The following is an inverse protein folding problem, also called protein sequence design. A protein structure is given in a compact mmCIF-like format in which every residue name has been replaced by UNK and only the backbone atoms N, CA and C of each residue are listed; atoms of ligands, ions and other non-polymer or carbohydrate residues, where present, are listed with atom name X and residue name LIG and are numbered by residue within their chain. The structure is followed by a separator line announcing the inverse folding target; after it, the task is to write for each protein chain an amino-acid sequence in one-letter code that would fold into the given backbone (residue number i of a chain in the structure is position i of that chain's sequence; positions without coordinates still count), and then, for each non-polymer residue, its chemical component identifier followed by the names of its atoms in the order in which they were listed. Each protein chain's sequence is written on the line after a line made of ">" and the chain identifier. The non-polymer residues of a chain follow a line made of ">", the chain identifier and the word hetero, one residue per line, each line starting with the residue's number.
data_IF_172820517842
#
_entry.id   IF_172820517842
#
_cell.length_a   1.000
_cell.length_b   1.000
_cell.length_c   1.000
_cell.angle_alpha   90.00
_cell.angle_beta   90.00
_cell.angle_gamma   90.00
#
_symmetry.space_group_name_H-M   'P 1'
#
loop_
_entity.id
_entity.type
_entity.pdbx_description
1 polymer ?
#
# COMPACT_ATOMS: atom_id res chain seq x y z
N UNK A 1 -30.54 24.67 33.52
CA UNK A 1 -28.99 23.62 33.30
C UNK A 1 -28.20 23.68 32.20
N UNK A 2 -27.33 24.18 33.30
CA UNK A 2 -26.10 23.21 33.77
C UNK A 2 -25.29 23.28 32.68
N UNK A 3 -24.08 24.09 32.69
CA UNK A 3 -23.01 24.39 32.18
C UNK A 3 -22.07 22.92 31.76
N UNK A 4 -22.30 22.15 32.36
CA UNK A 4 -21.63 21.13 32.68
C UNK A 4 -22.19 19.88 31.52
N UNK A 5 -23.43 20.49 31.14
CA UNK A 5 -24.50 19.32 30.40
C UNK A 5 -23.75 19.71 28.50
N UNK A 6 -23.56 21.18 28.90
CA UNK A 6 -22.61 22.01 27.49
C UNK A 6 -21.37 21.10 27.22
N UNK A 7 -20.64 21.42 28.07
CA UNK A 7 -19.40 21.06 28.06
C UNK A 7 -18.86 19.56 28.03
N UNK A 8 -20.04 18.58 28.46
CA UNK A 8 -20.48 17.44 28.64
C UNK A 8 -20.25 16.54 26.69
N UNK A 9 -21.00 17.74 26.07
CA UNK A 9 -21.54 17.66 24.67
C UNK A 9 -20.58 18.03 24.06
N UNK A 10 -19.69 19.12 24.44
CA UNK A 10 -18.66 19.38 23.48
C UNK A 10 -17.19 18.26 23.21
N UNK A 11 -17.04 17.66 24.46
CA UNK A 11 -16.31 16.59 24.53
C UNK A 11 -16.57 15.75 23.86
N UNK A 12 -17.73 15.08 23.69
CA UNK A 12 -18.17 14.08 23.38
C UNK A 12 -17.93 14.21 21.82
N UNK A 13 -18.34 15.54 21.48
CA UNK A 13 -18.09 16.11 19.70
C UNK A 13 -16.93 15.52 19.32
N UNK A 14 -15.62 16.44 20.51
CA UNK A 14 -14.48 16.32 19.99
C UNK A 14 -13.75 14.71 19.96
N UNK A 15 -14.44 13.31 20.59
CA UNK A 15 -14.03 12.57 20.40
C UNK A 15 -14.18 11.36 19.33
N UNK A 16 -15.11 12.04 18.61
CA UNK A 16 -15.59 11.50 17.30
C UNK A 16 -14.06 11.80 15.99
N UNK A 17 -13.77 12.56 16.08
CA UNK A 17 -12.79 12.88 15.04
C UNK A 17 -11.69 12.17 15.17
N UNK A 18 -11.36 11.93 16.00
CA UNK A 18 -10.07 10.91 15.91
C UNK A 18 -10.29 8.79 15.64
N UNK A 19 -10.87 9.13 15.00
CA UNK A 19 -11.13 7.23 14.42
C UNK A 19 -10.37 6.90 13.28
N UNK A 20 -9.37 7.68 13.46
CA UNK A 20 -8.21 7.37 12.47
C UNK A 20 -7.66 5.40 12.56
N UNK A 21 -8.73 5.03 12.28
CA UNK A 21 -7.87 3.84 12.61
C UNK A 21 -7.02 3.28 11.30
N UNK A 22 -5.51 2.85 11.62
CA UNK A 22 -4.92 2.39 9.84
C UNK A 22 -5.78 1.37 9.37
N UNK A 23 -6.31 2.08 8.34
CA UNK A 23 -6.45 1.36 7.30
C UNK A 23 -5.53 0.93 5.99
N UNK A 24 -6.08 -0.42 5.57
CA UNK A 24 -5.21 -0.44 3.89
C UNK A 24 -5.25 0.15 2.76
N UNK A 25 -4.19 0.24 2.34
CA UNK A 25 -3.76 1.08 0.91
C UNK A 25 -4.98 1.83 -0.06
N UNK A 26 -5.55 2.49 0.55
CA UNK A 26 -6.68 2.86 -1.06
C UNK A 26 -5.63 2.86 -2.24
N UNK A 27 -6.97 2.83 -3.79
CA UNK A 27 -6.73 2.92 -4.51
C UNK A 27 -6.23 4.26 -5.27
N UNK A 28 -4.68 4.49 -5.33
CA UNK A 28 -4.72 5.95 -5.75
C UNK A 28 -3.44 5.93 -6.26
N UNK A 29 -3.02 7.29 -7.08
CA UNK A 29 -1.64 7.16 -7.24
C UNK A 29 -0.52 7.61 -6.40
N UNK A 30 0.32 7.07 -6.47
CA UNK A 30 1.41 6.92 -5.78
C UNK A 30 2.28 8.23 -5.79
N UNK A 31 2.62 9.01 -4.88
CA UNK A 31 3.37 10.27 -4.00
C UNK A 31 4.72 10.31 -3.93
N UNK A 32 5.25 9.34 -4.74
CA UNK A 32 7.06 9.27 -4.34
C UNK A 32 7.24 8.03 -3.36
N UNK A 33 7.49 8.17 -2.54
CA UNK A 33 7.93 6.90 -2.03
C UNK A 33 6.70 6.31 -0.62
N UNK A 34 5.25 6.72 -1.40
CA UNK A 34 4.10 6.44 -0.83
C UNK A 34 3.50 5.21 -1.43
N UNK A 35 2.32 4.59 -0.88
CA UNK A 35 1.70 3.21 -0.94
C UNK A 35 0.54 4.09 -2.17
N UNK A 36 0.68 3.39 -2.75
CA UNK A 36 -0.41 2.95 -4.36
C UNK A 36 -0.22 2.20 -5.38
N UNK A 37 -0.61 3.36 -6.41
CA UNK A 37 -0.25 2.89 -7.94
C UNK A 37 0.58 4.12 -8.64
N UNK A 38 1.26 3.51 -9.43
CA UNK A 38 2.72 3.97 -10.80
C UNK A 38 1.81 3.03 -11.74
N UNK A 39 2.40 4.02 -12.88
CA UNK A 39 2.52 3.43 -14.23
C UNK A 39 3.35 4.21 -14.60
N UNK A 40 4.15 3.36 -16.00
CA UNK A 40 5.18 4.21 -16.92
C UNK A 40 5.38 3.30 -18.02
N UNK A 41 5.09 3.67 -19.07
CA UNK A 41 5.22 3.51 -20.29
C UNK A 41 6.67 2.72 -20.72
N UNK A 42 7.14 1.79 -20.87
CA UNK A 42 8.39 1.08 -21.53
C UNK A 42 8.63 0.80 -22.85
N UNK A 43 7.39 0.92 -24.14
CA UNK A 43 7.25 0.35 -24.91
C UNK A 43 6.15 1.23 -25.85
N UNK A 44 5.65 1.04 -27.31
CA UNK A 44 4.69 2.03 -27.42
C UNK A 44 3.52 0.65 -27.38
N UNK A 45 3.45 -0.50 -27.16
CA UNK A 45 2.58 -1.60 -26.45
C UNK A 45 2.76 -1.69 -25.38
N UNK A 46 3.85 -1.70 -24.58
CA UNK A 46 3.90 -2.17 -23.50
C UNK A 46 4.41 -0.80 -21.64
N UNK A 47 3.53 -1.41 -21.29
CA UNK A 47 3.29 -0.76 -19.55
C UNK A 47 3.89 -1.09 -18.79
N UNK A 48 4.70 -0.63 -17.46
CA UNK A 48 5.02 -1.46 -16.46
C UNK A 48 3.98 -0.50 -15.61
N UNK A 49 3.43 -1.31 -14.36
CA UNK A 49 2.43 -1.08 -13.48
C UNK A 49 2.82 -1.16 -12.08
N UNK A 50 2.86 -0.74 -10.84
CA UNK A 50 3.17 -0.97 -9.79
C UNK A 50 2.18 -0.79 -9.03
N UNK A 51 2.50 -1.51 -7.74
CA UNK A 51 1.31 -0.97 -6.72
C UNK A 51 1.92 -1.29 -5.29
N UNK A 52 2.25 -0.64 -4.37
CA UNK A 52 2.59 -0.73 -3.08
C UNK A 52 1.35 -0.92 -1.65
N UNK A 53 1.82 -1.42 -0.93
CA UNK A 53 0.47 -1.45 -0.23
C UNK A 53 1.34 -0.92 1.58
N UNK A 54 0.65 -0.84 1.93
CA UNK A 54 0.92 -1.30 3.59
C UNK A 54 0.76 -2.33 4.49
N UNK A 55 1.33 -2.52 5.38
CA UNK A 55 0.92 -3.72 6.52
C UNK A 55 -0.26 -4.58 6.64
N UNK A 56 -1.40 -3.40 6.44
CA UNK A 56 -2.71 -4.02 6.45
C UNK A 56 -3.10 -4.42 4.90
N UNK A 57 -2.80 -4.13 4.07
CA UNK A 57 -2.91 -4.15 2.59
C UNK A 57 -2.52 -5.89 2.66
N UNK A 58 -3.78 -6.58 2.28
CA UNK A 58 -3.93 -8.33 1.84
C UNK A 58 -2.60 -8.34 0.53
N UNK A 59 -2.04 -9.64 0.21
CA UNK A 59 -1.41 -9.50 -1.10
C UNK A 59 -2.34 -9.46 -2.35
N UNK A 60 -3.68 -10.05 -1.98
CA UNK A 60 -4.72 -10.12 -2.85
C UNK A 60 -5.19 -9.32 -3.70
N UNK A 61 -5.59 -8.10 -3.12
CA UNK A 61 -5.92 -6.77 -3.03
C UNK A 61 -4.51 -6.21 -3.63
N UNK A 62 -3.61 -6.31 -3.32
CA UNK A 62 -2.22 -5.65 -3.86
C UNK A 62 -2.39 -5.88 -5.58
N UNK A 63 -2.78 -7.65 -5.81
CA UNK A 63 -2.99 -8.29 -6.81
C UNK A 63 -4.05 -7.47 -7.46
N UNK A 64 -5.30 -7.62 -6.68
CA UNK A 64 -6.12 -6.94 -7.85
C UNK A 64 -6.05 -5.39 -8.25
N UNK A 65 -5.83 -4.81 -7.15
CA UNK A 65 -5.22 -3.52 -7.87
C UNK A 65 -4.39 -3.00 -8.78
N UNK A 66 -3.60 -4.12 -9.26
CA UNK A 66 -2.06 -3.72 -9.95
C UNK A 66 -2.81 -4.58 -11.45
N UNK A 67 -3.87 -5.35 -10.97
CA UNK A 67 -4.85 -5.98 -12.47
C UNK A 67 -5.98 -4.84 -12.81
N UNK A 68 -6.43 -4.28 -11.60
CA UNK A 68 -7.24 -3.21 -12.40
C UNK A 68 -6.64 -2.26 -12.68
N UNK A 69 -5.84 -1.34 -12.52
CA UNK A 69 -4.49 -0.54 -13.12
C UNK A 69 -4.46 -0.85 -14.36
N UNK A 70 -4.09 -1.76 -15.03
CA UNK A 70 -3.38 -2.64 -16.15
C UNK A 70 -4.99 -2.41 -17.38
N UNK A 71 -5.79 -2.83 -16.35
CA UNK A 71 -7.39 -2.73 -17.19
C UNK A 71 -7.41 -1.11 -17.48
N UNK A 72 -7.50 -0.55 -16.43
CA UNK A 72 -7.44 1.15 -16.88
C UNK A 72 -6.82 2.04 -17.60
N UNK A 73 -5.29 1.27 -18.04
CA UNK A 73 -4.71 1.45 -18.85
C UNK A 73 -4.87 1.44 -20.27
N UNK A 74 -5.10 0.21 -20.29
CA UNK A 74 -5.79 -0.82 -21.67
C UNK A 74 -6.89 0.36 -22.07
N UNK A 75 -8.14 0.27 -21.36
CA UNK A 75 -8.91 1.04 -21.74
C UNK A 75 -8.92 3.12 -22.46
N UNK A 76 -7.82 3.68 -21.35
CA UNK A 76 -7.16 4.80 -21.81
C UNK A 76 -6.26 4.90 -22.83
N UNK A 77 -5.58 3.76 -23.32
CA UNK A 77 -5.18 3.87 -24.58
C UNK A 77 -5.64 3.46 -25.85
N UNK A 78 -7.17 2.74 -25.31
CA UNK A 78 -8.15 2.30 -26.36
C UNK A 78 -7.91 0.86 -26.95
N UNK A 79 -7.24 0.05 -25.95
CA UNK A 79 -6.96 -1.61 -26.32
C UNK A 79 -8.36 -1.74 -25.85
N UNK A 80 -9.17 -2.59 -26.52
CA UNK A 80 -10.08 -3.61 -25.77
C UNK A 80 -9.52 -4.85 -24.74
N UNK A 81 -8.39 -5.27 -24.93
CA UNK A 81 -7.48 -6.47 -24.25
C UNK A 81 -5.88 -6.37 -23.88
N UNK A 82 -5.81 -7.01 -22.60
CA UNK A 82 -4.20 -6.27 -22.64
C UNK A 82 -3.70 -8.33 -21.87
N UNK A 83 -2.80 -8.42 -22.35
CA UNK A 83 -1.70 -9.63 -21.95
C UNK A 83 -0.83 -8.96 -20.72
N UNK A 84 -1.06 -10.10 -19.47
CA UNK A 84 0.06 -9.86 -18.79
C UNK A 84 1.43 -10.70 -19.15
N UNK A 85 2.64 -9.79 -19.35
CA UNK A 85 4.06 -10.37 -19.67
C UNK A 85 4.77 -10.94 -18.27
N UNK A 86 4.87 -10.04 -17.15
CA UNK A 86 5.24 -10.71 -16.37
C UNK A 86 4.47 -10.16 -15.18
N UNK A 87 4.18 -10.60 -13.67
CA UNK A 87 3.82 -9.86 -12.57
C UNK A 87 5.10 -10.52 -11.70
N UNK A 88 5.27 -9.79 -10.55
CA UNK A 88 6.10 -9.79 -9.59
C UNK A 88 4.81 -9.46 -8.53
N UNK A 89 5.06 -10.21 -7.33
CA UNK A 89 4.77 -9.42 -5.79
C UNK A 89 5.68 -10.57 -4.39
N UNK A 90 6.24 -9.21 -4.28
CA UNK A 90 7.68 -9.17 -3.22
C UNK A 90 7.12 -8.99 -1.88
N UNK A 91 7.09 -10.00 -1.12
CA UNK A 91 6.85 -9.36 0.18
C UNK A 91 7.84 -8.61 1.12
N UNK A 92 7.71 -7.11 1.40
CA UNK A 92 8.73 -6.72 2.22
C UNK A 92 8.77 -6.49 3.69
N UNK A 93 9.73 -7.71 4.09
CA UNK A 93 9.06 -7.62 5.40
C UNK A 93 10.37 -6.66 6.44
N UNK A 94 10.25 -5.61 7.41
CA UNK A 94 11.24 -5.20 8.37
C UNK A 94 10.82 -5.07 9.79
N UNK A 95 11.83 -5.40 10.49
CA UNK A 95 11.79 -5.65 11.78
C UNK A 95 11.64 -4.22 12.27
N UNK A 96 10.40 -4.19 13.10
CA UNK A 96 10.27 -2.83 14.42
C UNK A 96 10.53 -3.25 15.54
N UNK A 97 11.95 -3.39 16.67
CA UNK A 97 12.09 -2.41 17.68
C UNK A 97 12.55 -1.82 18.35
N UNK A 98 12.52 -1.55 19.78
CA UNK A 98 12.60 -0.47 20.17
C UNK A 98 14.27 -1.43 21.12
N UNK A 99 15.27 -1.16 20.66
CA UNK A 99 16.66 -1.14 21.70
C UNK A 99 16.79 -0.86 22.96
N UNK A 100 16.86 -2.17 23.95
CA UNK A 100 16.71 -1.86 25.47
C UNK A 100 18.37 -1.64 25.16
N UNK A 101 19.08 -0.65 25.75
CA UNK A 101 20.41 -0.60 26.32
C UNK A 101 19.97 -1.19 27.91
N UNK A 102 21.24 -2.27 27.83
CA UNK A 102 21.33 -2.82 29.82
C UNK A 102 22.49 -2.43 29.97
N UNK A 103 22.70 -1.16 30.28
CA UNK A 103 23.55 -0.93 30.99
C UNK A 103 23.34 -0.60 32.91
N UNK A 104 24.28 -1.07 33.35
CA UNK A 104 24.43 -0.99 35.28
C UNK A 104 24.45 0.66 35.69
N UNK A 105 23.43 1.12 34.76
CA UNK A 105 22.90 2.49 35.76
C UNK A 105 21.44 2.97 34.57
N UNK A 106 20.45 2.76 35.63
CA UNK A 106 19.39 3.23 35.58
C UNK A 106 19.10 4.69 35.32
N UNK A 107 18.48 5.04 33.51
CA UNK A 107 18.41 6.07 33.15
C UNK A 107 17.07 6.03 32.09
N UNK A 108 16.11 6.19 32.32
CA UNK A 108 15.07 6.02 31.41
C UNK A 108 14.99 7.50 30.07
N UNK A 109 15.65 7.55 29.44
CA UNK A 109 15.50 8.32 28.58
C UNK A 109 16.35 8.22 26.56
N UNK A 110 15.24 8.23 25.76
CA UNK A 110 15.75 7.95 23.91
C UNK A 110 16.80 9.19 23.99
N UNK A 111 17.85 8.66 23.78
CA UNK A 111 19.26 9.25 22.76
C UNK A 111 20.16 8.45 21.90
N UNK A 112 19.69 8.58 20.95
CA UNK A 112 20.02 8.02 19.97
C UNK A 112 21.08 9.23 19.10
N UNK A 113 22.08 9.96 19.30
CA UNK A 113 22.98 10.64 18.45
C UNK A 113 24.34 10.48 19.45
N UNK A 114 25.30 9.71 18.58
CA UNK A 114 26.50 9.96 18.31
C UNK A 114 27.57 9.57 19.25
N UNK A 115 27.75 8.17 20.00
CA UNK A 115 29.21 7.96 20.87
C UNK A 115 29.54 6.85 21.00
N UNK A 116 31.27 6.42 20.47
CA UNK A 116 31.39 5.27 20.27
C UNK A 116 31.43 4.72 22.19
N UNK A 117 30.74 3.88 22.14
CA UNK A 117 30.90 3.15 23.22
C UNK A 117 31.15 1.38 22.30
N UNK A 118 32.37 1.09 23.32
CA UNK A 118 32.86 -0.57 23.31
C UNK A 118 31.77 -1.53 23.99
N UNK A 119 31.20 -1.92 23.79
CA UNK A 119 30.77 -3.34 24.55
C UNK A 119 28.96 -3.09 25.19
N UNK A 120 28.55 -3.12 24.14
CA UNK A 120 27.12 -3.31 24.12
C UNK A 120 26.13 -4.02 23.47
N UNK A 121 25.76 -5.63 23.46
CA UNK A 121 25.09 -6.16 22.80
C UNK A 121 23.42 -5.26 22.87
N UNK A 122 23.64 -4.67 21.66
CA UNK A 122 22.11 -4.32 21.50
C UNK A 122 21.20 -5.66 21.44
N UNK A 123 20.51 -5.95 22.74
CA UNK A 123 19.54 -7.68 22.64
C UNK A 123 18.39 -6.83 21.68
N UNK A 124 17.72 -6.94 20.97
CA UNK A 124 16.56 -6.78 19.91
C UNK A 124 15.42 -7.32 21.29
N UNK A 125 14.91 -6.78 22.09
CA UNK A 125 14.12 -6.97 23.35
C UNK A 125 12.71 -7.66 22.69
N UNK A 126 12.73 -6.90 21.67
CA UNK A 126 10.83 -7.18 20.75
C UNK A 126 11.12 -6.61 19.76
N UNK A 127 11.72 -7.34 18.62
CA UNK A 127 11.45 -7.02 17.61
C UNK A 127 10.42 -8.09 16.83
N UNK A 128 9.71 -7.08 16.14
CA UNK A 128 8.36 -7.77 15.51
C UNK A 128 8.22 -7.93 14.19
N UNK A 129 8.42 -8.62 13.14
CA UNK A 129 8.56 -8.63 12.00
C UNK A 129 7.04 -7.86 10.68
N UNK A 130 7.26 -6.47 10.16
CA UNK A 130 6.13 -6.32 10.08
C UNK A 130 6.54 -6.58 8.39
N UNK A 131 5.52 -7.34 8.21
CA UNK A 131 5.48 -7.31 6.50
C UNK A 131 4.58 -6.34 5.71
N UNK A 132 4.65 -6.13 4.21
CA UNK A 132 3.94 -5.18 2.85
C UNK A 132 4.25 -5.98 1.81
N UNK A 133 3.29 -5.81 1.17
CA UNK A 133 3.37 -6.37 -0.24
C UNK A 133 3.82 -5.23 -1.39
N UNK A 134 4.55 -5.10 -2.33
CA UNK A 134 4.79 -4.51 -3.09
C UNK A 134 4.80 -5.45 -4.67
N UNK A 135 3.67 -4.71 -5.49
CA UNK A 135 3.79 -5.97 -6.60
C UNK A 135 4.30 -4.73 -7.41
N UNK A 136 4.54 -5.62 -8.88
CA UNK A 136 4.41 -5.01 -10.28
C UNK A 136 4.60 -6.06 -11.60
N UNK A 137 3.94 -5.58 -12.43
CA UNK A 137 3.17 -6.08 -13.61
C UNK A 137 4.05 -5.52 -14.64
N UNK A 138 4.12 -5.99 -16.13
CA UNK A 138 4.10 -5.57 -17.30
C UNK A 138 2.84 -6.06 -17.99
N UNK A 139 2.51 -5.45 -18.77
CA UNK A 139 1.52 -5.43 -20.12
C UNK A 139 2.10 -5.33 -20.91
N UNK A 140 0.75 -5.64 -21.95
CA UNK A 140 1.23 -5.86 -23.55
C UNK A 140 -0.67 -5.20 -24.20
N UNK A 141 -0.69 -4.22 -24.36
CA UNK A 141 -1.80 -3.62 -25.05
C UNK A 141 -2.33 -4.26 -26.12
N UNK A 142 -3.33 -5.10 -26.50
CA UNK A 142 -3.70 -5.64 -27.34
C UNK A 142 -5.20 -4.60 -27.72
N UNK A 143 -4.75 -4.05 -28.82
CA UNK A 143 -6.14 -3.05 -29.76
C UNK A 143 -7.16 -4.52 -30.56
N UNK A 144 -6.42 -5.49 -30.54
CA UNK A 144 -8.15 -6.44 -31.01
C UNK A 144 -8.59 -7.23 -30.12
N UNK A 145 -9.73 -6.90 -30.29
CA UNK A 145 -11.00 -7.40 -29.34
C UNK A 145 -11.03 -9.19 -29.28
N UNK A 146 -10.66 -9.61 -30.44
CA UNK A 146 -10.54 -11.28 -30.81
C UNK A 146 -9.20 -11.74 -30.24
N UNK A 147 -8.30 -10.68 -29.68
CA UNK A 147 -6.91 -11.75 -29.62
C UNK A 147 -7.37 -12.71 -27.82
N UNK A 148 -6.70 -13.93 -27.88
CA UNK A 148 -7.33 -14.57 -27.24
C UNK A 148 -5.66 -15.59 -26.90
N UNK A 149 -5.78 -15.67 -25.57
CA UNK A 149 -4.04 -16.81 -25.28
C UNK A 149 -4.23 -16.85 -24.26
N UNK A 150 -3.30 -17.60 -23.27
CA UNK A 150 -3.11 -17.61 -21.96
C UNK A 150 -3.02 -16.03 -21.08
N UNK A 151 -3.20 -15.65 -19.95
CA UNK A 151 -2.74 -14.07 -19.21
C UNK A 151 -3.35 -13.23 -20.42
N UNK A 152 -4.31 -13.00 -21.23
CA UNK A 152 -4.98 -12.31 -22.02
C UNK A 152 -6.39 -12.12 -20.93
N UNK A 153 -6.27 -10.83 -20.71
CA UNK A 153 -7.33 -10.24 -20.10
C UNK A 153 -8.38 -9.25 -21.25
N UNK A 154 -9.97 -8.94 -21.18
CA UNK A 154 -10.49 -8.10 -21.34
C UNK A 154 -10.50 -7.21 -20.44
N UNK A 155 -10.37 -5.67 -21.21
CA UNK A 155 -9.72 -4.85 -20.15
C UNK A 155 -11.67 -4.42 -19.44
N UNK A 156 -12.45 -4.57 -20.28
CA UNK A 156 -14.04 -4.39 -19.64
C UNK A 156 -14.42 -5.08 -18.54
N UNK A 157 -14.14 -6.26 -18.64
CA UNK A 157 -15.08 -7.50 -17.81
C UNK A 157 -13.66 -7.61 -16.38
N UNK A 158 -12.71 -6.90 -16.66
CA UNK A 158 -11.62 -7.11 -15.44
C UNK A 158 -12.23 -5.76 -14.48
N UNK A 159 -12.16 -4.72 -15.03
CA UNK A 159 -13.17 -3.56 -14.46
C UNK A 159 -14.39 -4.02 -13.94
N UNK A 160 -15.09 -4.52 -14.80
CA UNK A 160 -16.28 -4.33 -14.31
C UNK A 160 -16.36 -5.86 -12.81
N UNK A 161 -15.38 -6.54 -12.85
CA UNK A 161 -15.29 -7.45 -11.69
C UNK A 161 -14.34 -7.38 -10.50
N UNK A 162 -13.35 -6.33 -10.69
CA UNK A 162 -13.01 -5.99 -9.78
C UNK A 162 -13.04 -4.70 -9.10
N UNK A 163 -14.25 -3.79 -10.13
CA UNK A 163 -13.99 -2.49 -9.35
C UNK A 163 -15.12 -2.41 -8.33
N UNK A 164 -15.81 -2.90 -8.14
CA UNK A 164 -16.37 -3.31 -6.76
C UNK A 164 -15.95 -3.29 -5.75
N UNK A 165 -14.65 -4.28 -5.66
CA UNK A 165 -13.60 -4.43 -4.39
C UNK A 165 -12.81 -3.17 -4.31
N UNK A 166 -12.87 -2.38 -5.38
CA UNK A 166 -11.32 -1.14 -5.48
C UNK A 166 -12.11 -0.06 -4.03
N UNK A 167 -10.81 0.14 -2.60
CA UNK A 167 -11.18 0.98 -2.30
C UNK A 167 -10.37 2.17 -2.14
N UNK A 168 -11.32 3.74 -3.17
CA UNK A 168 -10.57 4.86 -3.32
C UNK A 168 -10.61 5.30 -1.91
N UNK A 169 -9.59 6.52 -1.93
CA UNK A 169 -9.53 7.12 -0.52
C UNK A 169 -10.98 8.24 -0.64
N UNK A 170 -11.91 8.52 0.50
CA UNK A 170 -12.86 8.94 0.83
C UNK A 170 -12.54 10.40 0.23
N UNK A 171 -13.51 11.04 -0.48
CA UNK A 171 -13.64 12.48 -0.59
C UNK A 171 -13.90 13.37 0.75
N UNK A 172 -12.54 13.73 1.05
CA UNK A 172 -12.73 14.77 2.37
C UNK A 172 -13.62 16.06 1.91
#
# INVERSE_FOLDING_TARGET
>A
MTARARNLILIALLGALVAGCAQPTAYQPADGIREGYAERRVAADRWRVSFAGNSLTPRTTVEDYLLHRAAEIARDEGAARFQVVTVETEPVTRFRGSSVFVGSDFSSGSAFHGSRSLGAAAIPADARPVTRYDAFMEVRLLPDATADGPDIYDATAILAAIGPRIRRPDAG
#
